data_IF_000818088584
#
_entry.id   IF_000818088584
#
_cell.length_a   1.000
_cell.length_b   1.000
_cell.length_c   1.000
_cell.angle_alpha   90.00
_cell.angle_beta   90.00
_cell.angle_gamma   90.00
#
_symmetry.space_group_name_H-M   'P 1'
#
loop_
_entity.id
_entity.type
_entity.pdbx_description
1 polymer ?
#
# COMPACT_ATOMS: atom_id res chain seq x y z
N UNK A 1 -8.45 -6.67 -15.91
CA UNK A 1 -9.81 -5.51 -15.77
C UNK A 1 -10.49 -5.28 -17.67
N UNK A 2 -9.53 -5.95 -18.87
CA UNK A 2 -10.25 -5.86 -19.96
C UNK A 2 -11.83 -7.19 -19.41
N UNK A 3 -11.21 -8.45 -18.99
CA UNK A 3 -12.29 -9.52 -18.96
C UNK A 3 -13.48 -9.09 -18.25
N UNK A 4 -13.28 -7.72 -16.96
CA UNK A 4 -14.31 -7.40 -16.62
C UNK A 4 -15.13 -6.14 -16.89
N UNK A 5 -15.05 -6.06 -18.34
CA UNK A 5 -15.59 -4.93 -19.50
C UNK A 5 -14.70 -3.75 -19.12
N UNK A 6 -13.68 -3.55 -18.16
CA UNK A 6 -13.04 -1.99 -18.03
C UNK A 6 -12.34 -1.93 -19.04
N UNK A 7 -12.50 -0.86 -20.08
CA UNK A 7 -11.21 -0.09 -20.93
C UNK A 7 -10.22 0.60 -20.54
N UNK A 8 -8.82 -0.13 -20.64
CA UNK A 8 -8.37 1.17 -20.57
C UNK A 8 -7.75 2.14 -21.15
N UNK A 9 -7.75 3.36 -20.83
CA UNK A 9 -7.99 4.38 -21.69
C UNK A 9 -5.86 4.59 -21.75
N UNK A 10 -5.48 4.89 -20.99
CA UNK A 10 -4.32 5.13 -21.02
C UNK A 10 -2.93 4.44 -19.89
N UNK A 11 -1.87 4.00 -20.12
CA UNK A 11 -1.15 3.71 -19.27
C UNK A 11 -0.26 4.75 -19.05
N UNK A 12 0.54 5.26 -17.75
CA UNK A 12 1.17 6.62 -18.01
C UNK A 12 2.06 6.51 -17.19
N UNK A 13 3.51 6.10 -17.55
CA UNK A 13 4.58 6.02 -16.27
C UNK A 13 5.25 7.22 -15.72
N UNK A 14 4.99 7.40 -14.44
CA UNK A 14 6.09 8.77 -13.63
C UNK A 14 7.22 7.90 -13.53
N UNK A 15 7.96 9.19 -13.60
CA UNK A 15 9.68 8.58 -13.20
C UNK A 15 9.72 9.18 -11.64
N UNK A 16 10.29 8.07 -10.62
CA UNK A 16 10.33 8.28 -9.42
C UNK A 16 10.82 9.84 -9.20
N UNK A 17 10.16 10.17 -8.17
CA UNK A 17 10.68 11.63 -7.93
C UNK A 17 10.43 13.09 -9.19
N UNK A 18 9.66 12.81 -9.61
CA UNK A 18 9.13 13.46 -10.80
C UNK A 18 8.76 15.17 -10.16
N UNK A 19 9.57 16.13 -10.50
CA UNK A 19 9.51 17.79 -10.42
C UNK A 19 8.08 18.51 -10.34
N UNK A 20 7.52 17.77 -11.52
CA UNK A 20 6.34 18.45 -11.85
C UNK A 20 5.66 17.75 -12.33
N UNK A 21 4.25 17.23 -11.92
CA UNK A 21 2.91 16.26 -12.11
C UNK A 21 2.16 16.83 -12.90
N UNK A 22 2.24 17.86 -13.33
CA UNK A 22 1.14 19.06 -13.35
C UNK A 22 0.68 18.05 -14.70
N UNK A 23 1.54 18.51 -15.80
CA UNK A 23 1.67 17.82 -17.20
C UNK A 23 0.33 16.42 -17.00
N UNK A 24 1.31 15.51 -16.35
CA UNK A 24 0.37 13.85 -16.19
C UNK A 24 -1.04 14.52 -15.85
N UNK A 25 -1.58 15.05 -14.88
CA UNK A 25 -2.88 15.62 -14.32
C UNK A 25 -3.74 16.21 -15.23
N UNK A 26 -2.64 16.93 -16.14
CA UNK A 26 -3.80 17.49 -17.27
C UNK A 26 -3.81 16.34 -18.45
N UNK A 27 -2.94 15.68 -18.87
CA UNK A 27 -3.03 14.49 -19.54
C UNK A 27 -4.63 13.93 -19.39
N UNK A 28 -4.12 13.29 -17.70
CA UNK A 28 -5.59 12.27 -17.14
C UNK A 28 -6.64 13.17 -17.52
N UNK A 29 -6.44 14.59 -16.82
CA UNK A 29 -8.06 15.13 -17.25
C UNK A 29 -8.79 15.32 -18.64
N UNK A 30 -7.76 15.22 -19.57
CA UNK A 30 -8.06 15.31 -20.97
C UNK A 30 -8.44 13.72 -21.95
N UNK A 31 -8.26 12.64 -20.65
CA UNK A 31 -8.93 11.73 -21.33
C UNK A 31 -10.77 11.52 -20.34
N UNK A 32 -10.67 12.60 -19.63
CA UNK A 32 -11.96 11.89 -19.17
C UNK A 32 -12.07 10.72 -18.47
N UNK A 33 -11.62 9.64 -17.72
CA UNK A 33 -11.76 9.06 -17.45
C UNK A 33 -12.80 8.68 -16.40
N UNK A 34 -13.37 7.53 -16.03
CA UNK A 34 -14.76 7.44 -15.03
C UNK A 34 -13.94 6.88 -13.48
N UNK A 35 -12.55 6.44 -13.75
CA UNK A 35 -11.76 6.16 -12.50
C UNK A 35 -10.31 6.00 -13.45
N UNK A 36 -9.27 6.27 -12.20
CA UNK A 36 -8.03 6.51 -12.18
C UNK A 36 -7.11 5.88 -11.17
N UNK A 37 -6.40 4.40 -11.36
CA UNK A 37 -5.35 3.93 -10.46
C UNK A 37 -4.41 4.40 -10.90
N UNK A 38 -3.57 4.76 -9.54
CA UNK A 38 -2.64 4.82 -9.16
C UNK A 38 -1.95 4.27 -8.08
N UNK A 39 -0.36 4.26 -8.76
CA UNK A 39 0.56 3.93 -7.40
C UNK A 39 2.12 4.56 -7.50
N UNK A 40 1.76 5.34 -6.67
CA UNK A 40 3.00 6.52 -6.75
C UNK A 40 3.78 5.98 -5.13
N UNK A 41 4.85 6.80 -5.25
CA UNK A 41 5.45 6.66 -4.06
C UNK A 41 4.81 8.39 -3.33
N UNK A 42 5.69 8.17 -2.00
CA UNK A 42 5.26 9.33 -1.17
C UNK A 42 4.79 10.64 -1.46
N UNK A 43 6.50 11.10 -1.87
CA UNK A 43 6.57 12.22 -2.60
C UNK A 43 5.35 12.98 -3.71
N UNK A 44 5.61 11.85 -4.99
CA UNK A 44 4.53 12.02 -5.77
C UNK A 44 3.01 11.66 -5.58
N UNK A 45 2.92 11.18 -4.91
CA UNK A 45 1.56 11.06 -4.11
C UNK A 45 1.21 12.53 -3.88
N UNK A 46 1.79 13.35 -2.67
CA UNK A 46 1.74 14.63 -2.32
C UNK A 46 1.91 15.96 -4.09
N UNK A 47 2.70 15.40 -4.37
CA UNK A 47 2.39 16.78 -5.98
C UNK A 47 1.13 16.31 -6.77
N UNK A 48 0.65 14.80 -6.82
CA UNK A 48 -0.64 14.45 -7.42
C UNK A 48 -1.24 15.57 -7.03
N UNK A 49 -1.72 15.25 -5.59
CA UNK A 49 -3.13 15.69 -4.81
C UNK A 49 -3.12 16.90 -4.94
N UNK A 50 -1.67 17.65 -4.45
CA UNK A 50 -1.50 19.04 -5.07
C UNK A 50 -1.98 19.70 -6.36
N UNK A 51 -1.74 19.12 -7.53
CA UNK A 51 -1.71 19.51 -8.97
C UNK A 51 -3.12 19.17 -9.02
N UNK A 52 -4.18 17.79 -8.61
CA UNK A 52 -5.52 17.83 -9.11
C UNK A 52 -6.19 19.05 -8.40
N UNK A 53 -6.05 19.37 -7.09
CA UNK A 53 -7.03 20.70 -6.47
C UNK A 53 -6.65 21.54 -6.80
N UNK A 54 -5.18 22.02 -7.15
CA UNK A 54 -4.88 23.44 -7.75
C UNK A 54 -5.44 23.45 -9.39
N UNK A 55 -5.63 22.43 -9.76
CA UNK A 55 -6.53 22.13 -11.24
C UNK A 55 -8.25 22.33 -10.89
N UNK A 56 -8.77 21.94 -10.38
CA UNK A 56 -9.82 21.74 -9.54
C UNK A 56 -10.44 20.84 -10.40
N UNK A 57 -9.59 19.64 -10.45
CA UNK A 57 -9.78 18.10 -11.19
C UNK A 57 -10.36 17.27 -9.63
N UNK A 58 -11.39 17.27 -9.03
CA UNK A 58 -11.39 16.84 -7.84
C UNK A 58 -12.30 15.09 -8.56
N UNK A 59 -12.68 15.41 -9.98
CA UNK A 59 -13.51 14.12 -10.25
C UNK A 59 -12.44 12.92 -10.83
N UNK A 60 -12.37 12.06 -11.33
CA UNK A 60 -13.75 11.04 -11.05
C UNK A 60 -13.00 10.24 -10.02
N UNK A 61 -13.19 9.11 -9.46
CA UNK A 61 -12.85 7.99 -8.81
C UNK A 61 -11.30 7.83 -8.15
N UNK A 62 -9.79 7.78 -7.41
CA UNK A 62 -8.86 8.27 -8.22
C UNK A 62 -8.77 6.69 -6.73
N UNK A 63 -8.29 5.50 -7.35
CA UNK A 63 -7.74 4.49 -6.50
C UNK A 63 -6.74 4.56 -6.12
N UNK A 64 -6.02 4.41 -5.22
CA UNK A 64 -4.55 4.50 -4.76
C UNK A 64 -4.06 2.98 -4.25
N UNK A 65 -2.68 2.94 -5.04
CA UNK A 65 -1.72 1.86 -4.13
C UNK A 65 -0.58 3.02 -3.90
N UNK A 66 0.36 2.04 -2.95
CA UNK A 66 1.29 2.36 -2.06
C UNK A 66 1.24 3.62 -1.63
N UNK A 67 2.80 4.14 -0.67
CA UNK A 67 2.53 5.05 0.06
C UNK A 67 1.91 6.70 -0.23
N UNK A 68 1.69 6.78 -1.76
CA UNK A 68 1.17 8.09 -2.11
C UNK A 68 -0.26 8.10 -2.31
N UNK A 69 -0.60 7.01 -1.74
CA UNK A 69 -2.29 6.96 -1.00
C UNK A 69 -2.67 6.59 0.91
N UNK A 70 -1.45 6.01 0.87
CA UNK A 70 -1.80 5.18 2.27
C UNK A 70 -0.75 5.47 3.47
N UNK A 71 -0.05 5.97 3.02
CA UNK A 71 0.66 6.47 4.17
C UNK A 71 0.03 7.40 5.01
N UNK A 72 0.42 7.14 6.43
CA UNK A 72 -0.62 8.26 7.55
C UNK A 72 -0.05 9.66 7.10
N UNK A 73 1.30 9.95 6.98
CA UNK A 73 1.91 11.29 7.20
C UNK A 73 1.34 11.99 5.77
N UNK A 74 0.94 11.45 4.91
CA UNK A 74 0.20 12.12 3.92
C UNK A 74 -0.47 13.10 4.11
N UNK A 75 -1.87 12.79 4.72
CA UNK A 75 -2.57 13.80 5.08
C UNK A 75 -2.41 15.08 5.72
N UNK A 76 -1.33 15.09 6.72
CA UNK A 76 -0.77 16.24 8.10
C UNK A 76 -0.10 17.16 6.42
N UNK A 77 0.56 16.29 5.76
CA UNK A 77 2.11 16.98 4.61
C UNK A 77 1.01 17.65 3.59
N UNK A 78 -0.04 17.25 3.11
CA UNK A 78 -0.91 17.52 2.28
C UNK A 78 -1.68 18.75 2.61
N UNK A 79 -1.42 19.14 4.06
CA UNK A 79 -2.11 20.46 4.92
C UNK A 79 -3.94 19.79 4.66
N UNK A 80 -5.01 20.18 5.24
CA UNK A 80 -6.33 20.55 5.77
C UNK A 80 -6.88 20.34 4.71
N UNK A 81 -6.84 21.87 3.89
CA UNK A 81 -7.77 21.89 2.71
C UNK A 81 -7.12 21.00 1.52
N UNK A 82 -6.54 20.69 1.45
CA UNK A 82 -6.39 20.06 0.04
C UNK A 82 -6.48 18.67 0.56
N UNK A 83 -6.27 18.32 1.94
CA UNK A 83 -6.39 17.14 2.32
C UNK A 83 -8.05 16.38 2.01
N UNK A 84 -8.99 17.32 2.54
CA UNK A 84 -10.57 17.26 2.64
C UNK A 84 -11.22 17.14 1.10
N UNK A 85 -10.75 18.15 0.09
CA UNK A 85 -10.84 18.01 -0.96
C UNK A 85 -10.37 17.13 -1.76
N UNK A 86 -9.38 15.89 -1.43
CA UNK A 86 -8.83 14.91 -1.68
C UNK A 86 -9.83 14.02 -1.18
N UNK A 87 -9.49 13.81 -0.18
CA UNK A 87 -10.70 12.42 0.02
C UNK A 87 -11.95 12.54 0.12
N UNK A 88 -12.74 13.49 -1.28
CA UNK A 88 -13.60 13.31 -1.53
C UNK A 88 -14.23 12.15 -2.70
N UNK A 89 -12.80 11.85 -3.32
CA UNK A 89 -12.08 10.95 -4.25
C UNK A 89 -11.54 10.79 -4.52
N UNK A 90 -10.86 9.72 -3.28
CA UNK A 90 -9.70 9.06 -3.49
C UNK A 90 -9.42 8.47 -2.52
N UNK A 91 -9.63 7.02 -2.53
CA UNK A 91 -9.57 5.44 -2.01
C UNK A 91 -8.21 5.17 -2.01
N UNK A 92 -7.40 5.09 -1.16
CA UNK A 92 -6.73 4.58 -0.56
C UNK A 92 -6.63 2.97 -0.52
N UNK A 93 -5.64 1.94 -0.57
CA UNK A 93 -5.72 0.61 -0.15
C UNK A 93 -5.32 0.72 1.01
N UNK A 94 -5.89 0.32 2.27
CA UNK A 94 -5.40 0.04 3.38
C UNK A 94 -5.18 -1.65 3.44
N UNK A 95 -4.03 -1.96 3.62
CA UNK A 95 -3.94 -3.48 4.07
C UNK A 95 -4.35 -4.11 5.52
N UNK A 96 -4.21 -3.14 6.19
CA UNK A 96 -4.80 -3.04 7.43
C UNK A 96 -5.40 -2.61 8.25
N UNK A 97 -6.69 -2.49 9.28
CA UNK A 97 -6.77 -1.65 10.13
C UNK A 97 -6.61 -2.27 11.31
N UNK A 98 -6.34 -1.34 12.63
CA UNK A 98 -6.02 -1.07 13.58
C UNK A 98 -6.88 -2.39 14.30
N UNK A 99 -8.32 -2.35 13.96
CA UNK A 99 -9.66 -3.34 14.57
C UNK A 99 -10.01 -4.31 13.89
N UNK A 100 -8.81 -4.60 12.84
CA UNK A 100 -8.56 -5.88 12.37
C UNK A 100 -8.23 -7.46 12.86
N UNK A 101 -9.40 -7.86 12.20
CA UNK A 101 -9.38 -9.68 12.80
C UNK A 101 -8.06 -10.14 12.71
N UNK A 102 -7.15 -10.15 11.84
CA UNK A 102 -6.29 -11.09 11.14
C UNK A 102 -5.38 -11.09 12.78
N UNK A 103 -4.99 -12.73 12.78
CA UNK A 103 -4.60 -13.50 13.87
C UNK A 103 -3.68 -12.81 14.87
N UNK A 104 -2.60 -12.39 14.06
CA UNK A 104 -1.31 -11.98 14.74
C UNK A 104 -1.32 -10.28 14.83
N UNK A 105 -2.21 -9.47 14.45
CA UNK A 105 -2.19 -8.03 14.04
C UNK A 105 -2.40 -7.35 15.74
N UNK A 106 -2.86 -8.73 16.18
CA UNK A 106 -3.58 -7.53 17.50
C UNK A 106 -1.89 -7.75 18.81
N UNK A 107 -1.19 -8.64 18.66
CA UNK A 107 -0.07 -9.01 19.13
C UNK A 107 0.97 -7.96 18.48
N UNK A 108 1.01 -7.86 17.14
CA UNK A 108 1.76 -7.28 16.60
C UNK A 108 1.86 -6.02 16.92
N UNK A 109 0.97 -5.19 17.33
CA UNK A 109 0.56 -4.06 17.34
C UNK A 109 0.79 -3.90 18.96
N UNK A 110 0.28 -4.45 19.34
CA UNK A 110 0.84 -4.50 20.97
C UNK A 110 2.28 -4.46 21.64
N UNK A 111 2.58 -5.12 21.02
CA UNK A 111 4.05 -5.55 21.26
C UNK A 111 5.13 -3.97 20.07
N UNK A 112 4.69 -3.75 18.84
CA UNK A 112 5.45 -2.75 18.45
C UNK A 112 4.84 -1.25 19.06
N UNK A 113 3.57 -1.05 19.52
CA UNK A 113 3.44 0.10 20.47
C UNK A 113 4.70 0.34 21.56
N UNK A 114 4.48 -1.08 22.44
CA UNK A 114 5.71 -1.01 23.73
C UNK A 114 7.15 -0.97 23.03
N UNK A 115 7.66 -1.70 22.17
CA UNK A 115 8.84 -1.27 21.76
C UNK A 115 8.89 0.29 21.51
N UNK A 116 8.15 0.91 20.76
CA UNK A 116 8.43 2.13 19.46
C UNK A 116 7.29 2.86 20.22
N UNK A 117 7.08 3.41 21.42
CA UNK A 117 5.67 4.15 21.53
C UNK A 117 5.61 5.59 21.07
N UNK A 118 6.56 6.37 20.38
CA UNK A 118 6.94 7.12 19.91
C UNK A 118 6.74 7.15 18.00
N UNK A 119 6.35 6.28 18.33
CA UNK A 119 6.40 5.70 16.35
C UNK A 119 5.00 5.11 15.89
N UNK A 120 4.71 5.47 14.87
CA UNK A 120 3.00 5.58 14.00
C UNK A 120 3.38 3.78 13.65
N UNK A 121 2.71 2.94 13.43
CA UNK A 121 3.04 1.26 13.02
C UNK A 121 1.83 1.55 11.99
N UNK A 122 2.24 1.93 10.74
CA UNK A 122 1.97 1.74 9.07
C UNK A 122 1.92 0.45 8.92
N UNK A 123 1.34 0.59 7.53
CA UNK A 123 1.27 -0.40 7.05
C UNK A 123 2.54 -1.27 6.53
N UNK A 124 3.77 -0.47 6.23
CA UNK A 124 5.50 -0.66 6.47
C UNK A 124 5.61 -1.70 7.41
N UNK A 125 5.36 -0.93 8.75
CA UNK A 125 5.82 -1.69 9.70
C UNK A 125 5.34 -3.17 10.10
N UNK A 126 3.79 -3.59 9.26
CA UNK A 126 3.08 -4.81 9.34
C UNK A 126 3.78 -6.12 8.50
N UNK A 127 4.10 -5.07 7.16
CA UNK A 127 4.70 -5.45 6.26
C UNK A 127 6.36 -6.50 6.71
N UNK A 128 7.11 -5.70 7.43
CA UNK A 128 8.18 -5.87 8.61
C UNK A 128 8.26 -6.99 9.21
N UNK A 129 6.98 -6.96 9.92
CA UNK A 129 6.52 -8.30 10.95
C UNK A 129 6.28 -9.14 10.35
N UNK A 130 5.26 -9.36 9.00
CA UNK A 130 4.50 -10.16 8.53
C UNK A 130 5.90 -11.31 7.73
N UNK A 131 6.75 -10.44 6.90
CA UNK A 131 8.31 -10.72 6.32
C UNK A 131 9.09 -11.27 7.33
N UNK A 132 9.37 -10.88 8.53
CA UNK A 132 10.53 -11.37 9.73
C UNK A 132 9.71 -12.86 10.36
N UNK A 133 7.94 -13.10 10.29
CA UNK A 133 7.59 -13.72 10.76
C UNK A 133 7.62 -15.32 10.08
N UNK A 134 7.47 -15.02 8.62
CA UNK A 134 7.31 -16.15 7.38
C UNK A 134 8.88 -16.41 7.17
N UNK A 135 9.81 -15.26 7.44
CA UNK A 135 11.28 -15.82 7.18
C UNK A 135 11.71 -16.69 8.04
N UNK A 136 11.37 -16.62 9.78
CA UNK A 136 11.48 -17.41 10.90
C UNK A 136 11.33 -18.67 10.54
N UNK A 137 10.04 -18.76 10.03
CA UNK A 137 9.48 -19.90 9.91
C UNK A 137 9.84 -20.79 8.86
N UNK A 138 10.19 -20.18 7.38
CA UNK A 138 11.01 -21.07 6.67
C UNK A 138 12.44 -21.33 7.04
N UNK A 139 13.50 -20.76 7.89
CA UNK A 139 14.44 -21.09 8.69
C UNK A 139 14.20 -22.39 9.48
N UNK A 140 12.75 -22.32 10.09
CA UNK A 140 12.64 -23.67 11.38
C UNK A 140 12.63 -24.59 10.35
N UNK A 141 11.60 -24.61 9.39
CA UNK A 141 10.90 -25.51 7.87
C UNK A 141 12.53 -25.98 7.11
N UNK A 142 13.38 -25.27 7.13
CA UNK A 142 14.71 -25.63 6.30
C UNK A 142 15.26 -26.30 7.17
N UNK A 143 15.64 -26.36 8.51
CA UNK A 143 16.39 -26.73 9.63
C UNK A 143 17.93 -25.92 9.23
N UNK A 144 18.00 -24.95 7.88
CA UNK A 144 19.75 -24.85 8.23
C UNK A 144 19.31 -23.17 7.42
N UNK A 145 20.64 -22.16 7.49
CA UNK A 145 20.78 -20.92 6.83
C UNK A 145 20.93 -20.90 5.54
N UNK A 146 21.14 -21.88 4.48
CA UNK A 146 21.12 -22.22 3.34
C UNK A 146 20.22 -21.52 2.00
N UNK A 147 20.60 -20.20 1.55
CA UNK A 147 19.14 -19.36 1.13
C UNK A 147 18.82 -20.32 -0.23
N UNK A 148 19.43 -21.59 -0.94
CA UNK A 148 18.44 -22.17 -1.40
C UNK A 148 17.28 -22.88 -0.75
N UNK A 149 17.86 -23.86 0.26
CA UNK A 149 16.84 -24.47 0.85
C UNK A 149 15.32 -23.62 1.90
N UNK A 150 16.20 -22.28 2.42
CA UNK A 150 15.15 -21.32 3.02
C UNK A 150 14.24 -20.99 2.09
N UNK A 151 14.60 -20.37 0.81
CA UNK A 151 13.74 -19.72 0.02
C UNK A 151 12.65 -21.38 -0.65
N UNK A 152 13.37 -22.44 -1.02
CA UNK A 152 12.10 -23.44 -0.85
C UNK A 152 11.37 -23.50 -0.13
N UNK A 153 11.56 -23.58 1.00
CA UNK A 153 10.96 -23.65 2.56
C UNK A 153 9.84 -23.14 2.52
N UNK A 154 10.35 -21.38 2.31
CA UNK A 154 9.50 -20.13 2.31
C UNK A 154 8.22 -20.25 1.14
N UNK A 155 8.59 -20.92 -0.12
CA UNK A 155 7.51 -20.83 -0.98
C UNK A 155 6.85 -22.21 -1.11
N UNK A 156 7.15 -23.33 -0.03
CA UNK A 156 6.50 -24.28 0.78
C UNK A 156 5.09 -23.44 2.00
N UNK A 157 5.80 -22.13 2.57
CA UNK A 157 4.52 -22.10 3.48
C UNK A 157 3.34 -22.41 3.42
N UNK A 158 2.77 -22.85 4.51
CA UNK A 158 1.25 -23.31 4.39
C UNK A 158 0.84 -22.74 5.39
N UNK A 159 -0.52 -21.74 5.77
CA UNK A 159 -1.03 -21.17 6.95
C UNK A 159 -2.07 -21.59 7.37
N UNK A 160 -2.58 -22.09 8.51
CA UNK A 160 -3.90 -22.43 8.87
C UNK A 160 -4.52 -21.24 9.16
N UNK A 161 -6.19 -21.43 9.05
CA UNK A 161 -6.76 -20.58 9.71
C UNK A 161 -6.70 -20.01 11.09
N UNK A 162 -6.46 -19.05 11.70
CA UNK A 162 -6.03 -18.29 13.09
C UNK A 162 -4.62 -18.34 12.91
N UNK A 163 -3.50 -18.38 12.16
CA UNK A 163 -2.38 -18.73 12.08
C UNK A 163 -1.65 -17.48 12.96
N UNK A 164 -0.50 -17.23 13.82
CA UNK A 164 -0.34 -16.09 14.35
C UNK A 164 0.87 -14.70 13.77
N UNK A 165 1.51 -15.54 12.48
CA UNK A 165 2.34 -14.91 11.68
C UNK A 165 1.79 -13.96 10.82
N UNK A 166 0.26 -14.16 10.60
CA UNK A 166 -0.93 -13.75 9.48
C UNK A 166 -1.02 -12.29 10.41
N UNK A 167 -0.04 -11.16 10.12
CA UNK A 167 -0.87 -9.96 10.19
C UNK A 167 -1.34 -9.01 9.26
N UNK A 168 -1.63 -9.03 7.94
CA UNK A 168 -2.08 -8.67 6.76
C UNK A 168 -2.21 -9.62 5.77
N UNK A 169 -3.31 -9.56 5.00
CA UNK A 169 -4.20 -10.07 3.91
C UNK A 169 -3.40 -11.28 2.84
N UNK A 170 -2.17 -10.64 3.17
CA UNK A 170 -1.16 -11.42 1.84
C UNK A 170 -0.52 -12.64 2.39
N UNK A 171 -0.77 -13.85 1.71
CA UNK A 171 0.36 -14.63 2.37
C UNK A 171 1.01 -15.70 0.92
N UNK A 172 2.09 -16.19 1.14
CA UNK A 172 2.98 -16.79 0.12
C UNK A 172 2.34 -17.73 -0.46
N UNK A 173 2.02 -17.72 -1.80
CA UNK A 173 2.02 -18.47 -3.04
C UNK A 173 0.39 -17.59 -3.71
N UNK A 174 0.48 -16.57 -3.30
CA UNK A 174 -0.69 -15.64 -3.81
C UNK A 174 0.19 -14.69 -4.73
N UNK A 175 1.74 -14.59 -4.78
CA UNK A 175 2.33 -14.00 -5.62
C UNK A 175 2.96 -14.72 -6.84
N UNK A 176 2.55 -14.58 -7.71
CA UNK A 176 2.93 -15.08 -9.10
C UNK A 176 3.70 -14.09 -10.07
#
# INVERSE_FOLDING_TARGET
LAAQGIKVLESIEVEPSVKDITPIVLRVKSLAPDAVISVVYFQDGVLLHKARINLGYTSPIWLGGSAGFSDDKLWGTLGKEVAEKTLTSSFGLAFYSADGKLPGLKDALQKGTAAYPDKVLDQSFMFGVQAARFLVRALENAGTDDPVKVNAAFRGLKFKAGDPAIVLPIIPGDVH
#
